data_IF_977761399197
#
_entry.id   IF_977761399197
#
_cell.length_a   1.000
_cell.length_b   1.000
_cell.length_c   1.000
_cell.angle_alpha   90.00
_cell.angle_beta   90.00
_cell.angle_gamma   90.00
#
_symmetry.space_group_name_H-M   'P 1'
#
loop_
_entity.id
_entity.type
_entity.pdbx_description
1 polymer ?
#
# COMPACT_ATOMS: atom_id res chain seq x y z
N UNK A 1 -2.30 -16.40 -14.00
CA UNK A 1 -1.95 -15.91 -13.18
C UNK A 1 -1.33 -16.99 -12.29
N UNK A 2 0.08 -17.22 -11.62
CA UNK A 2 0.93 -17.96 -10.30
C UNK A 2 0.91 -17.13 -9.39
N UNK A 3 -0.01 -17.71 -7.64
CA UNK A 3 0.38 -16.88 -6.62
C UNK A 3 0.99 -17.71 -5.78
N UNK A 4 1.11 -16.82 -4.70
CA UNK A 4 2.37 -17.88 -3.88
C UNK A 4 1.58 -17.19 -2.00
N UNK A 5 1.36 -17.55 -1.25
CA UNK A 5 1.68 -16.87 0.44
C UNK A 5 2.90 -16.19 0.79
N UNK A 6 2.60 -14.88 0.79
CA UNK A 6 3.63 -13.86 0.93
C UNK A 6 4.41 -14.43 2.50
N UNK A 7 5.66 -15.17 2.67
CA UNK A 7 5.94 -15.78 3.96
C UNK A 7 5.04 -16.34 4.68
N UNK A 8 5.17 -15.93 5.87
CA UNK A 8 4.47 -16.19 7.42
C UNK A 8 3.20 -15.71 7.29
N UNK A 9 2.68 -14.92 6.71
CA UNK A 9 1.40 -13.66 6.87
C UNK A 9 0.06 -14.20 6.22
N UNK A 10 0.08 -15.85 5.31
CA UNK A 10 -1.12 -16.28 5.63
C UNK A 10 -1.84 -15.33 3.84
N UNK A 11 -1.22 -14.52 3.64
CA UNK A 11 -1.50 -13.61 2.56
C UNK A 11 -1.45 -14.19 1.14
N UNK A 12 -2.46 -14.54 0.22
CA UNK A 12 -1.93 -15.10 -0.99
C UNK A 12 -2.13 -13.70 -2.34
N UNK A 13 -0.72 -13.63 -2.83
CA UNK A 13 -0.40 -12.54 -3.73
C UNK A 13 -0.18 -13.29 -4.99
N UNK A 14 -0.21 -12.51 -6.15
CA UNK A 14 0.21 -13.24 -7.35
C UNK A 14 1.42 -13.02 -7.18
N UNK A 15 2.58 -13.24 -7.96
CA UNK A 15 3.96 -13.67 -7.95
C UNK A 15 4.74 -12.24 -8.61
N UNK A 16 3.61 -11.54 -9.33
CA UNK A 16 3.99 -10.16 -9.97
C UNK A 16 3.04 -8.77 -9.22
N UNK A 17 3.67 -8.16 -8.75
CA UNK A 17 3.20 -7.23 -8.24
C UNK A 17 3.41 -5.68 -8.64
N UNK A 18 1.66 -5.06 -9.10
CA UNK A 18 1.92 -3.58 -9.85
C UNK A 18 2.40 -3.14 -9.05
N UNK A 19 3.48 -2.43 -9.76
CA UNK A 19 4.01 -0.85 -9.04
C UNK A 19 3.20 0.22 -9.65
N UNK A 20 3.07 1.11 -8.25
CA UNK A 20 1.91 2.05 -8.60
C UNK A 20 2.16 3.60 -9.20
N UNK A 21 3.56 3.63 -8.96
CA UNK A 21 4.39 5.11 -8.89
C UNK A 21 4.38 5.90 -10.47
N UNK A 22 4.06 4.88 -11.33
CA UNK A 22 4.32 5.18 -12.72
C UNK A 22 2.62 5.90 -13.20
N UNK A 23 1.53 5.80 -12.53
CA UNK A 23 0.42 6.19 -13.16
C UNK A 23 0.32 7.75 -12.15
N UNK A 24 1.24 7.61 -10.71
CA UNK A 24 0.94 8.97 -10.11
C UNK A 24 1.54 10.24 -10.65
N UNK A 25 1.23 11.39 -10.22
CA UNK A 25 1.63 12.73 -9.89
C UNK A 25 3.54 12.83 -10.13
N UNK A 26 4.02 12.10 -9.44
CA UNK A 26 5.25 11.89 -9.72
C UNK A 26 5.97 11.22 -11.13
N UNK A 27 5.02 10.85 -12.03
CA UNK A 27 5.47 10.31 -12.93
C UNK A 27 4.50 10.82 -14.34
N UNK A 28 3.99 10.12 -14.49
CA UNK A 28 2.84 10.08 -16.06
C UNK A 28 1.72 10.84 -15.36
N UNK A 29 1.53 11.33 -14.03
CA UNK A 29 0.80 12.53 -13.62
C UNK A 29 -0.67 11.68 -14.57
N UNK A 30 -1.51 10.79 -14.37
CA UNK A 30 -2.38 10.16 -15.15
C UNK A 30 -4.03 10.83 -14.32
N UNK A 31 -4.67 11.04 -15.06
CA UNK A 31 -6.10 11.20 -14.58
C UNK A 31 -6.80 10.20 -13.55
N UNK A 32 -7.37 10.34 -12.28
CA UNK A 32 -7.75 9.37 -11.44
C UNK A 32 -8.45 8.17 -12.19
N UNK A 33 -9.33 8.75 -13.03
CA UNK A 33 -10.00 7.62 -13.92
C UNK A 33 -8.97 6.85 -14.62
N UNK A 34 -7.80 7.24 -15.49
CA UNK A 34 -7.13 6.54 -16.49
C UNK A 34 -5.83 5.78 -15.80
N UNK A 35 -5.42 6.21 -15.05
CA UNK A 35 -5.09 5.50 -13.50
C UNK A 35 -5.50 4.39 -12.97
N UNK A 36 -6.61 4.55 -12.70
CA UNK A 36 -7.34 3.54 -12.08
C UNK A 36 -7.74 2.39 -12.85
N UNK A 37 -8.07 2.38 -14.25
CA UNK A 37 -8.06 1.76 -15.29
C UNK A 37 -6.99 0.76 -15.38
N UNK A 38 -5.97 1.20 -15.51
CA UNK A 38 -4.58 0.40 -15.85
C UNK A 38 -4.50 -0.24 -14.51
N UNK A 39 -4.75 0.26 -13.26
CA UNK A 39 -4.73 -1.03 -12.06
C UNK A 39 -5.83 -1.96 -12.29
N UNK A 40 -7.11 -1.34 -13.10
CA UNK A 40 -8.24 -2.46 -12.95
C UNK A 40 -7.69 -3.60 -14.12
N UNK A 41 -6.99 -2.85 -15.71
CA UNK A 41 -6.67 -4.05 -16.47
C UNK A 41 -5.86 -5.28 -15.63
N UNK A 42 -4.55 -5.17 -15.04
CA UNK A 42 -3.78 -5.33 -14.27
C UNK A 42 -4.35 -6.65 -13.17
N UNK A 43 -5.51 -6.14 -12.96
CA UNK A 43 -6.88 -7.28 -12.17
C UNK A 43 -7.29 -7.92 -13.06
N UNK A 44 -7.35 -7.55 -14.20
CA UNK A 44 -8.34 -8.37 -15.07
C UNK A 44 -7.53 -9.47 -15.93
N UNK A 45 -6.07 -9.46 -15.81
CA UNK A 45 -5.17 -9.94 -15.74
C UNK A 45 -4.55 -11.03 -14.54
N UNK A 46 -5.06 -10.80 -13.18
CA UNK A 46 -4.93 -11.63 -12.51
C UNK A 46 -3.92 -10.87 -11.51
N UNK A 47 -3.05 -10.12 -11.55
CA UNK A 47 -2.79 -9.67 -10.54
C UNK A 47 -3.49 -9.16 -9.18
N UNK A 48 -3.02 -9.64 -8.30
CA UNK A 48 -4.04 -9.45 -6.98
C UNK A 48 -3.17 -8.70 -5.97
N UNK A 49 -1.95 -8.02 -6.25
CA UNK A 49 -0.98 -7.30 -5.50
C UNK A 49 -0.25 -6.09 -5.84
N UNK A 50 -0.65 -4.96 -5.24
CA UNK A 50 -0.17 -3.66 -5.70
C UNK A 50 1.05 -2.88 -4.49
N UNK A 51 1.91 -2.30 -4.72
CA UNK A 51 2.70 -1.37 -4.35
C UNK A 51 2.38 -0.22 -4.49
N UNK A 52 2.40 0.73 -3.23
CA UNK A 52 2.47 2.02 -3.35
C UNK A 52 3.04 2.85 -2.03
N UNK A 53 2.99 4.07 -2.07
CA UNK A 53 3.74 4.73 -0.76
C UNK A 53 2.90 6.10 -0.58
N UNK A 54 2.54 6.49 0.10
CA UNK A 54 1.70 7.78 1.12
C UNK A 54 2.73 8.52 0.18
N UNK A 55 3.84 8.62 -0.31
CA UNK A 55 4.78 9.87 -0.90
C UNK A 55 4.15 9.89 -2.04
N UNK A 56 3.53 8.97 -2.96
CA UNK A 56 3.11 8.66 -4.56
C UNK A 56 1.83 9.49 -4.84
N UNK A 57 1.37 9.73 -3.51
CA UNK A 57 -0.17 10.87 -3.92
C UNK A 57 -0.62 10.12 -4.88
N UNK A 58 -1.35 8.95 -4.73
CA UNK A 58 -1.64 8.04 -5.46
C UNK A 58 -2.88 7.10 -5.07
N UNK A 59 -3.26 7.47 -3.75
CA UNK A 59 -4.52 6.68 -3.10
C UNK A 59 -5.85 6.68 -3.98
N UNK A 60 -6.21 7.56 -4.46
CA UNK A 60 -7.64 7.93 -4.63
C UNK A 60 -7.57 7.30 -5.73
N UNK A 61 -6.46 7.27 -6.79
CA UNK A 61 -6.55 6.42 -8.00
C UNK A 61 -6.59 4.49 -7.60
N UNK A 62 -6.06 4.02 -6.55
CA UNK A 62 -6.12 2.85 -5.91
C UNK A 62 -7.73 2.42 -5.35
N UNK A 63 -8.62 3.42 -4.86
CA UNK A 63 -9.88 3.52 -4.43
C UNK A 63 -10.98 3.34 -5.45
N UNK A 64 -10.37 3.94 -6.55
CA UNK A 64 -11.47 4.04 -7.78
C UNK A 64 -10.88 2.78 -8.43
N UNK A 65 -10.07 2.43 -8.54
CA UNK A 65 -9.94 0.91 -8.77
C UNK A 65 -10.44 -0.23 -8.28
N UNK A 66 -10.42 -0.08 -7.05
CA UNK A 66 -11.53 -1.12 -6.02
C UNK A 66 -12.92 -0.76 -6.34
N UNK A 67 -13.24 0.08 -6.69
CA UNK A 67 -15.01 0.16 -6.70
C UNK A 67 -15.34 -0.08 -8.17
N UNK A 68 -14.28 0.15 -9.35
CA UNK A 68 -14.02 -0.22 -10.45
C UNK A 68 -14.77 -1.67 -10.78
N UNK A 69 -14.03 -2.83 -9.87
CA UNK A 69 -13.32 -4.07 -9.90
C UNK A 69 -14.03 -4.59 -8.65
N UNK A 70 -15.10 -6.00 -8.63
CA UNK A 70 -14.99 -6.77 -7.46
C UNK A 70 -13.64 -7.70 -7.35
N UNK A 71 -12.74 -7.90 -7.95
CA UNK A 71 -12.05 -8.50 -7.84
C UNK A 71 -10.86 -8.35 -6.82
N UNK A 72 -10.60 -9.12 -5.55
CA UNK A 72 -9.44 -8.82 -4.67
C UNK A 72 -8.26 -8.15 -5.01
N UNK A 73 -7.89 -7.19 -4.01
CA UNK A 73 -6.84 -6.17 -4.35
C UNK A 73 -6.01 -6.09 -2.89
N UNK A 74 -4.77 -6.48 -2.99
CA UNK A 74 -3.49 -6.34 -1.66
C UNK A 74 -2.96 -5.56 -1.93
N UNK A 75 -3.45 -4.09 -0.72
CA UNK A 75 -2.61 -3.33 -1.29
C UNK A 75 -0.83 -3.11 -0.12
N UNK A 76 -0.33 -2.79 -0.50
CA UNK A 76 1.29 -2.93 0.12
C UNK A 76 1.67 -1.00 -0.31
N UNK A 77 1.51 -0.73 0.89
CA UNK A 77 1.53 1.25 1.06
C UNK A 77 3.13 1.31 1.90
N UNK A 78 3.28 2.45 2.23
CA UNK A 78 4.36 2.43 2.74
C UNK A 78 4.37 4.29 3.39
N UNK A 79 5.36 4.62 4.40
CA UNK A 79 5.48 6.21 4.62
C UNK A 79 7.05 6.25 5.49
N UNK A 80 7.13 7.57 5.19
CA UNK A 80 8.60 8.26 5.74
C UNK A 80 8.18 8.43 6.96
N UNK A 81 7.48 8.53 7.87
CA UNK A 81 6.97 8.79 9.55
C UNK A 81 7.73 7.77 10.24
N UNK A 82 8.63 8.89 10.93
CA UNK A 82 9.48 8.39 12.36
C UNK A 82 9.07 8.09 13.36
N UNK A 83 8.24 9.05 13.91
CA UNK A 83 7.25 8.94 15.29
C UNK A 83 6.48 8.29 15.51
N UNK A 84 5.83 8.19 16.41
CA UNK A 84 4.84 7.10 16.67
C UNK A 84 3.65 7.88 16.02
N UNK A 85 3.36 8.81 16.91
CA UNK A 85 1.89 9.89 16.17
C UNK A 85 1.89 10.00 14.86
N UNK A 86 2.86 10.03 13.72
CA UNK A 86 3.47 10.18 12.51
C UNK A 86 3.07 9.34 11.93
N UNK A 87 3.24 8.09 12.32
CA UNK A 87 3.11 6.59 11.79
C UNK A 87 1.43 6.38 11.85
N UNK A 88 0.64 6.82 12.74
CA UNK A 88 -0.28 6.59 13.17
C UNK A 88 -1.18 7.49 11.93
N UNK A 89 -0.99 9.26 11.85
CA UNK A 89 -1.59 9.55 10.82
C UNK A 89 -1.70 9.40 9.23
N UNK A 90 -0.35 8.76 9.05
CA UNK A 90 0.04 7.76 8.13
C UNK A 90 -0.88 6.82 7.51
N UNK A 91 -0.91 5.78 9.00
CA UNK A 91 -1.84 4.69 8.64
C UNK A 91 -3.42 4.90 7.93
N UNK A 92 -3.69 5.72 9.08
CA UNK A 92 -5.26 6.23 9.16
C UNK A 92 -5.64 7.24 7.49
N UNK A 93 -4.69 8.01 7.43
CA UNK A 93 -4.25 8.42 5.85
C UNK A 93 -4.47 7.71 4.92
N UNK A 94 -3.81 6.40 4.88
CA UNK A 94 -3.93 5.40 3.81
C UNK A 94 -5.41 4.88 3.71
N UNK A 95 -6.48 4.62 5.40
CA UNK A 95 -7.09 3.65 5.13
C UNK A 95 -8.24 4.39 4.74
N UNK A 96 -8.48 5.79 5.20
CA UNK A 96 -9.60 7.18 4.67
C UNK A 96 -9.57 7.75 3.24
N UNK A 97 -8.00 7.41 2.14
CA UNK A 97 -8.17 8.16 1.03
C UNK A 97 -8.05 6.52 0.37
N UNK A 98 -7.83 5.53 0.76
CA UNK A 98 -8.26 4.46 -0.16
C UNK A 98 -9.54 3.58 0.23
N UNK A 99 -10.35 4.22 1.38
CA UNK A 99 -11.50 4.07 1.58
C UNK A 99 -11.81 2.26 2.38
N UNK A 100 -10.93 1.89 2.73
CA UNK A 100 -10.41 0.78 3.68
C UNK A 100 -10.28 0.73 5.34
N UNK A 101 -11.43 -0.44 5.97
CA UNK A 101 -11.05 -0.55 7.05
C UNK A 101 -9.53 -0.69 7.62
N UNK A 102 -8.85 -1.77 6.80
CA UNK A 102 -7.71 -2.65 7.29
C UNK A 102 -6.60 -2.15 5.91
N UNK A 103 -5.59 -1.93 6.18
CA UNK A 103 -4.35 -2.24 5.17
C UNK A 103 -3.58 -3.45 5.00
N UNK A 104 -3.64 -4.15 3.74
CA UNK A 104 -3.11 -5.02 3.87
C UNK A 104 -1.60 -5.40 4.45
N UNK A 105 -0.83 -4.51 3.89
CA UNK A 105 0.68 -4.25 4.54
C UNK A 105 1.20 -2.87 4.43
N UNK A 106 1.35 -2.48 5.37
CA UNK A 106 2.57 -1.01 5.85
C UNK A 106 3.80 -1.06 5.92
N UNK A 107 4.51 -0.44 5.41
CA UNK A 107 6.04 -0.31 5.65
C UNK A 107 5.95 0.56 6.21
N UNK A 108 7.34 0.62 6.46
CA UNK A 108 8.42 2.03 6.83
C UNK A 108 8.71 2.21 5.40
N UNK A 109 8.96 3.39 5.07
CA UNK A 109 9.91 3.34 3.46
C UNK A 109 11.13 4.16 3.64
N UNK A 110 12.34 3.45 2.70
CA UNK A 110 13.81 3.49 3.03
C UNK A 110 14.70 3.46 4.13
N UNK A 111 14.31 2.14 4.83
CA UNK A 111 15.05 1.74 6.00
C UNK A 111 16.44 0.75 5.31
N UNK A 112 17.55 1.77 5.24
CA UNK A 112 18.19 0.75 4.78
C UNK A 112 19.25 -0.15 5.71
N UNK A 113 19.35 0.27 6.96
CA UNK A 113 20.16 -0.10 8.28
C UNK A 113 19.82 -0.19 9.98
N UNK A 114 20.21 -0.86 10.32
CA UNK A 114 19.70 -1.21 11.94
C UNK A 114 20.32 0.30 12.47
N UNK A 115 20.94 0.91 11.89
CA UNK A 115 21.01 3.00 12.44
C UNK A 115 19.17 3.47 12.06
N UNK A 116 19.23 3.34 10.67
CA UNK A 116 17.66 3.96 10.45
C UNK A 116 17.05 3.75 11.10
N UNK A 117 16.43 2.45 11.22
CA UNK A 117 15.53 1.53 11.97
C UNK A 117 15.60 2.14 13.69
N UNK A 118 16.44 1.96 13.97
CA UNK A 118 16.73 2.53 14.95
C UNK A 118 16.02 4.22 14.90
N UNK A 119 16.35 4.89 14.59
CA UNK A 119 15.58 5.95 14.16
C UNK A 119 13.95 6.08 14.08
N UNK A 120 13.46 4.87 13.79
CA UNK A 120 11.91 4.82 12.97
C UNK A 120 11.48 4.10 14.26
N UNK A 121 12.29 3.77 15.87
CA UNK A 121 11.53 2.57 16.40
C UNK A 121 10.02 3.01 16.67
N UNK A 122 9.81 4.50 17.33
CA UNK A 122 8.55 4.42 17.38
C UNK A 122 7.53 4.41 16.40
N UNK A 123 7.83 4.91 15.02
CA UNK A 123 6.65 4.41 14.30
C UNK A 123 6.47 2.75 13.72
N UNK A 124 8.03 1.98 14.04
CA UNK A 124 7.33 0.66 13.72
C UNK A 124 6.51 0.05 15.42
N UNK A 125 6.82 0.45 16.33
CA UNK A 125 6.07 0.15 17.43
C UNK A 125 4.45 0.67 17.39
N UNK A 126 4.16 2.08 16.52
CA UNK A 126 3.25 2.04 16.36
C UNK A 126 2.39 1.65 14.88
N UNK A 127 2.85 0.71 14.23
CA UNK A 127 2.98 -0.60 12.93
C UNK A 127 2.53 -2.27 13.90
N UNK A 128 3.67 -2.38 15.02
CA UNK A 128 3.10 -3.50 15.68
C UNK A 128 1.63 -3.54 16.21
N UNK A 129 1.59 -2.06 17.28
CA UNK A 129 0.34 -1.86 17.77
C UNK A 129 -1.22 -1.83 17.03
N UNK A 130 -0.67 -1.36 15.61
CA UNK A 130 -2.01 -1.35 14.64
C UNK A 130 -2.31 -2.80 13.79
N UNK A 131 -1.18 -3.68 13.98
CA UNK A 131 -1.60 -4.67 13.66
C UNK A 131 -2.25 -5.41 14.84
N UNK A 132 -1.95 -5.35 16.01
CA UNK A 132 -2.50 -6.03 17.04
C UNK A 132 -3.88 -5.46 17.40
N UNK A 133 -4.25 -4.40 16.70
CA UNK A 133 -5.64 -4.24 16.92
C UNK A 133 -6.02 -4.44 15.51
N UNK A 134 -5.57 -5.27 14.17
CA UNK A 134 -6.25 -5.35 13.23
C UNK A 134 -6.83 -4.17 12.50
N UNK A 135 -5.83 -3.34 12.25
CA UNK A 135 -6.13 -1.98 11.59
C UNK A 135 -5.26 -1.73 10.52
#
# INVERSE_FOLDING_TARGET
MEYNILGNTGIRVSKLCFGSLTISPLQANLSIEMGSDVIVAAMENGINFLDTAEFYDNYPYIREAIKKSDKELIVSTKSYAYTYEGMKQSVEKARHEIDRDVIDIFMMHEQESKWTLKGHRDALEYLLDAKCKGI
#
